data_IF_828078540338
#
_entry.id   IF_828078540338
#
_cell.length_a   1.000
_cell.length_b   1.000
_cell.length_c   1.000
_cell.angle_alpha   90.00
_cell.angle_beta   90.00
_cell.angle_gamma   90.00
#
_symmetry.space_group_name_H-M   'P 1'
#
loop_
_entity.id
_entity.type
_entity.pdbx_description
1 polymer ?
#
# COMPACT_ATOMS: atom_id res chain seq x y z
N UNK A 1 -18.74 18.12 -5.32
CA UNK A 1 -19.60 18.39 -3.46
C UNK A 1 -19.14 16.78 -3.10
N UNK A 2 -18.66 16.46 -2.24
CA UNK A 2 -18.74 15.34 -1.38
C UNK A 2 -19.53 15.49 -0.28
N UNK A 3 -20.50 14.97 -0.17
CA UNK A 3 -21.17 14.69 1.14
C UNK A 3 -20.52 14.07 1.75
N UNK A 4 -20.34 14.23 3.00
CA UNK A 4 -19.93 13.72 4.28
C UNK A 4 -20.71 12.59 5.05
N UNK A 5 -20.88 10.98 4.62
CA UNK A 5 -21.43 10.67 5.39
C UNK A 5 -21.47 10.73 6.83
N UNK A 6 -22.23 10.84 7.73
CA UNK A 6 -22.55 11.33 9.22
C UNK A 6 -22.15 9.70 10.20
N UNK A 7 -21.01 9.67 10.08
CA UNK A 7 -20.58 8.45 10.58
C UNK A 7 -20.54 8.22 12.06
N UNK A 8 -21.40 8.40 13.41
CA UNK A 8 -21.37 8.06 14.24
C UNK A 8 -20.06 7.37 14.88
N UNK A 9 -19.14 6.24 13.90
CA UNK A 9 -18.09 5.94 14.32
C UNK A 9 -16.74 7.10 14.03
N UNK A 10 -16.87 7.65 13.66
CA UNK A 10 -15.35 8.58 13.50
C UNK A 10 -15.19 8.00 11.99
N UNK A 11 -14.11 8.49 11.38
CA UNK A 11 -13.47 8.45 10.13
C UNK A 11 -12.90 7.32 9.87
N UNK A 12 -13.11 6.27 9.21
CA UNK A 12 -12.64 5.04 8.50
C UNK A 12 -11.84 5.05 7.18
N UNK A 13 -10.27 4.54 7.53
CA UNK A 13 -9.37 4.49 6.20
C UNK A 13 -8.78 3.29 6.10
N UNK A 14 -8.77 2.55 4.80
CA UNK A 14 -7.90 1.86 4.30
C UNK A 14 -7.03 2.28 3.45
N UNK A 15 -5.70 1.64 4.09
CA UNK A 15 -3.85 1.76 3.99
C UNK A 15 -3.56 0.83 3.25
N UNK A 16 -2.98 1.23 2.02
CA UNK A 16 -1.96 -0.18 1.61
C UNK A 16 -0.78 0.70 1.71
N UNK A 17 0.27 -0.24 2.59
CA UNK A 17 1.23 -0.29 2.74
C UNK A 17 2.55 -0.62 2.19
N UNK A 18 2.28 -1.10 0.83
CA UNK A 18 2.89 -1.53 -0.53
C UNK A 18 3.45 -0.48 -1.30
N UNK A 19 4.32 -0.76 -2.39
CA UNK A 19 4.56 0.22 -3.29
C UNK A 19 3.79 0.09 -4.54
N UNK A 20 3.98 1.21 -5.08
CA UNK A 20 2.74 1.33 -6.41
C UNK A 20 3.02 0.31 -7.10
N UNK A 21 3.47 -0.11 -7.08
CA UNK A 21 3.58 -1.03 -8.59
C UNK A 21 3.03 -2.44 -8.28
N UNK A 22 2.46 -2.63 -6.92
CA UNK A 22 2.17 -3.71 -6.44
C UNK A 22 0.72 -3.37 -6.00
N UNK A 23 0.43 -2.25 -5.70
CA UNK A 23 -1.61 -1.67 -5.84
C UNK A 23 -1.60 -1.52 -7.08
N UNK A 24 -0.98 -1.46 -8.48
CA UNK A 24 -1.51 -1.11 -9.48
C UNK A 24 -1.96 -2.75 -9.80
N UNK A 25 -1.46 -3.47 -9.67
CA UNK A 25 -1.70 -4.69 -9.78
C UNK A 25 -2.99 -5.53 -9.17
N UNK A 26 -3.42 -5.19 -7.92
CA UNK A 26 -4.39 -5.46 -7.19
C UNK A 26 -4.37 -4.89 -5.75
N UNK A 27 -5.43 -4.65 -5.34
CA UNK A 27 -5.48 -4.26 -4.18
C UNK A 27 -7.26 -4.25 -3.56
N UNK A 28 -7.55 -4.10 -1.92
CA UNK A 28 -9.09 -4.27 -1.61
C UNK A 28 -9.67 -2.93 -2.32
N UNK A 29 -11.02 -3.16 -2.46
CA UNK A 29 -12.00 -2.37 -2.59
C UNK A 29 -12.77 -2.36 -1.18
N UNK A 30 -12.99 -1.27 -0.96
CA UNK A 30 -13.84 -1.24 0.46
C UNK A 30 -15.21 -1.28 0.08
N UNK A 31 -16.08 -2.06 0.80
CA UNK A 31 -17.36 -1.41 0.54
C UNK A 31 -18.45 -0.89 -0.10
N UNK A 32 -18.96 -0.64 -1.36
CA UNK A 32 -19.86 0.70 -1.63
C UNK A 32 -20.44 1.37 -0.38
N UNK A 33 -20.64 2.61 0.17
CA UNK A 33 -21.57 3.14 0.87
C UNK A 33 -20.83 2.89 2.32
N UNK A 34 -19.72 2.20 2.71
CA UNK A 34 -19.30 1.85 3.76
C UNK A 34 -18.88 3.28 4.60
N UNK A 35 -18.39 4.29 3.89
CA UNK A 35 -17.51 5.60 4.16
C UNK A 35 -15.79 5.12 4.56
N UNK A 36 -15.09 4.19 3.80
CA UNK A 36 -14.13 3.95 4.32
C UNK A 36 -13.11 4.60 3.19
N UNK A 37 -12.83 5.70 3.59
CA UNK A 37 -11.29 5.94 2.43
C UNK A 37 -10.39 5.02 2.06
N UNK A 38 -10.42 4.94 0.98
CA UNK A 38 -8.95 3.91 0.68
C UNK A 38 -7.82 4.76 0.06
N UNK A 39 -6.46 4.20 0.79
CA UNK A 39 -5.09 5.23 0.39
C UNK A 39 -4.13 4.42 -0.68
N UNK A 40 -3.92 4.21 -1.28
CA UNK A 40 -2.90 3.92 -2.24
C UNK A 40 -1.83 4.28 -2.35
N UNK A 41 -0.90 5.08 -1.52
CA UNK A 41 0.50 5.58 -1.45
C UNK A 41 1.24 5.55 -2.85
N UNK A 42 1.68 6.56 -3.72
CA UNK A 42 2.03 6.29 -5.04
C UNK A 42 3.86 6.22 -4.61
N UNK A 43 4.10 5.57 -3.38
CA UNK A 43 5.23 5.75 -2.83
C UNK A 43 6.40 4.05 -3.64
N UNK A 44 7.60 4.49 -4.06
CA UNK A 44 8.06 3.84 -4.73
C UNK A 44 9.01 2.61 -3.81
N UNK A 45 9.46 3.14 -2.76
CA UNK A 45 9.90 2.21 -1.48
C UNK A 45 9.84 2.73 -0.98
N UNK A 46 9.32 0.99 0.48
CA UNK A 46 8.67 1.53 1.84
C UNK A 46 9.79 2.07 2.37
N UNK A 47 10.87 3.20 2.29
CA UNK A 47 11.84 4.04 3.07
C UNK A 47 11.21 5.51 2.74
N UNK A 48 10.18 5.84 1.30
CA UNK A 48 9.53 6.75 1.45
C UNK A 48 8.08 6.65 2.78
N UNK A 49 7.90 5.74 3.04
CA UNK A 49 6.49 5.32 3.69
C UNK A 49 6.25 6.38 4.90
N UNK A 50 7.34 6.77 5.57
CA UNK A 50 7.46 7.10 6.94
C UNK A 50 7.42 9.19 6.46
N UNK A 51 7.64 9.45 5.44
CA UNK A 51 7.73 10.78 4.81
C UNK A 51 6.22 10.90 3.96
N UNK A 52 5.90 9.92 3.56
CA UNK A 52 4.45 9.97 2.91
C UNK A 52 3.14 10.23 4.23
N UNK A 53 3.65 9.35 5.48
CA UNK A 53 2.72 9.32 6.36
C UNK A 53 2.83 10.74 7.41
N UNK A 54 3.97 11.40 7.41
CA UNK A 54 4.33 12.52 7.70
C UNK A 54 3.61 13.91 6.70
N UNK A 55 3.34 13.96 5.70
CA UNK A 55 2.73 14.59 4.54
C UNK A 55 1.35 14.37 4.69
N UNK A 56 1.10 13.30 4.21
CA UNK A 56 -0.27 12.97 4.16
C UNK A 56 -1.38 12.57 5.09
N UNK A 57 -0.74 11.68 6.17
CA UNK A 57 -1.97 11.08 6.88
C UNK A 57 -1.91 12.13 8.28
N UNK A 58 -0.61 12.09 8.72
CA UNK A 58 -0.21 12.99 10.11
C UNK A 58 -1.39 14.18 10.53
N UNK A 59 -0.97 15.20 9.17
CA UNK A 59 -2.37 16.57 9.09
C UNK A 59 -3.69 15.65 9.34
N UNK A 60 -4.09 14.67 9.03
CA UNK A 60 -5.19 14.60 8.81
C UNK A 60 -5.86 13.78 10.64
N UNK A 61 -4.20 13.46 11.05
CA UNK A 61 -4.71 12.80 12.23
C UNK A 61 -4.83 13.71 13.04
N UNK A 62 -4.39 15.26 13.01
CA UNK A 62 -3.99 16.02 13.60
C UNK A 62 -4.67 17.64 13.41
N UNK A 63 -5.55 17.81 12.29
CA UNK A 63 -6.46 18.57 12.06
C UNK A 63 -7.97 18.42 12.79
N UNK A 64 -7.75 17.72 13.65
CA UNK A 64 -8.64 17.35 14.52
C UNK A 64 -8.53 17.74 16.16
N UNK A 65 -7.27 17.57 16.22
CA UNK A 65 -6.83 17.84 18.11
C UNK A 65 -6.79 18.81 18.58
N UNK A 66 -7.17 19.71 17.61
CA UNK A 66 -7.58 21.31 18.11
C UNK A 66 -9.17 21.32 18.62
N UNK A 67 -9.87 20.45 18.46
CA UNK A 67 -10.81 20.82 18.83
C UNK A 67 -11.59 19.08 19.56
N UNK A 68 -10.45 17.86 19.97
CA UNK A 68 -10.88 16.58 20.45
C UNK A 68 -10.72 16.64 21.44
N UNK A 69 -10.14 17.41 22.76
CA UNK A 69 -9.96 17.65 23.96
C UNK A 69 -11.18 16.99 24.68
N UNK A 70 -12.32 16.68 24.09
CA UNK A 70 -13.41 15.65 24.84
C UNK A 70 -13.52 14.08 24.23
N UNK A 71 -13.36 13.46 25.34
CA UNK A 71 -13.63 11.89 25.25
C UNK A 71 -14.72 11.71 24.87
N UNK A 72 -15.66 12.35 24.58
CA UNK A 72 -17.22 12.29 23.35
C UNK A 72 -16.53 12.00 21.82
N UNK A 73 -15.66 12.43 21.03
CA UNK A 73 -15.06 12.87 19.60
C UNK A 73 -14.82 11.44 19.47
N UNK A 74 -15.74 10.62 18.51
CA UNK A 74 -14.95 9.36 17.27
C UNK A 74 -13.50 10.22 17.44
N UNK A 75 -12.71 8.81 17.42
CA UNK A 75 -11.40 8.80 17.01
C UNK A 75 -11.18 8.13 15.43
N UNK A 76 -9.95 8.43 14.86
CA UNK A 76 -10.06 7.67 13.02
C UNK A 76 -9.77 5.89 13.31
N UNK A 77 -10.19 5.43 12.36
CA UNK A 77 -9.61 4.43 12.55
C UNK A 77 -8.88 3.92 11.25
N UNK A 78 -8.16 3.40 11.23
CA UNK A 78 -6.86 2.97 10.12
C UNK A 78 -6.62 1.35 9.81
N UNK A 79 -7.13 1.07 8.94
CA UNK A 79 -7.18 -0.71 8.49
C UNK A 79 -5.91 -0.18 7.65
N UNK A 80 -4.79 -1.22 8.04
CA UNK A 80 -4.00 -1.44 6.66
C UNK A 80 -3.31 -2.70 6.69
N UNK A 81 -2.97 -3.03 5.36
CA UNK A 81 -2.32 -4.13 4.79
C UNK A 81 -1.15 -4.31 3.87
N UNK A 82 0.11 -5.04 3.70
CA UNK A 82 0.94 -5.20 2.61
C UNK A 82 0.64 -7.18 2.47
N UNK A 83 1.31 -7.19 1.43
CA UNK A 83 1.93 -8.83 0.91
C UNK A 83 1.67 -9.63 1.89
N UNK A 84 2.53 -9.51 3.20
CA UNK A 84 2.37 -10.82 3.92
C UNK A 84 2.50 -10.28 5.50
N UNK A 85 2.51 -9.01 5.60
CA UNK A 85 2.62 -8.45 7.09
C UNK A 85 3.70 -7.55 7.64
N UNK A 86 4.80 -7.87 7.19
CA UNK A 86 5.89 -7.73 7.82
C UNK A 86 5.91 -6.15 7.65
N UNK A 87 5.72 -5.34 6.57
CA UNK A 87 5.60 -4.06 6.44
C UNK A 87 4.71 -3.13 6.98
N UNK A 88 3.23 -3.74 7.47
CA UNK A 88 2.80 -3.68 8.23
C UNK A 88 3.12 -3.62 9.85
N UNK A 89 3.67 -4.26 10.31
CA UNK A 89 4.08 -4.40 11.43
C UNK A 89 5.04 -3.44 11.55
N UNK A 90 6.46 -3.10 11.20
CA UNK A 90 7.21 -1.85 11.13
C UNK A 90 5.92 -0.66 10.72
N UNK A 91 5.69 -0.44 10.04
CA UNK A 91 4.94 0.97 9.78
C UNK A 91 3.92 1.09 11.05
N UNK A 92 3.05 0.50 11.54
CA UNK A 92 1.90 0.59 12.35
C UNK A 92 2.96 1.01 13.97
N UNK A 93 4.14 0.58 14.19
CA UNK A 93 5.06 0.67 15.22
C UNK A 93 5.64 2.16 14.89
N UNK A 94 6.03 1.94 13.51
CA UNK A 94 6.34 3.96 13.30
C UNK A 94 5.36 4.78 13.53
N UNK A 95 4.10 4.47 13.03
CA UNK A 95 2.80 5.37 13.28
C UNK A 95 2.98 5.92 14.55
N UNK A 96 2.95 4.90 15.52
CA UNK A 96 2.59 4.83 17.24
C UNK A 96 3.96 5.72 17.52
N UNK A 97 4.87 5.35 17.29
CA UNK A 97 6.27 6.38 17.74
C UNK A 97 5.86 7.72 17.37
N UNK A 98 6.23 7.93 16.00
CA UNK A 98 6.30 8.99 15.60
C UNK A 98 4.64 9.97 15.43
N UNK A 99 3.57 9.66 14.98
CA UNK A 99 2.29 10.82 14.97
C UNK A 99 2.09 10.92 16.47
N UNK A 100 0.92 12.00 16.27
CA UNK A 100 0.43 12.07 17.96
C UNK A 100 -0.87 11.69 17.21
N UNK A 101 -1.22 10.44 18.49
CA UNK A 101 -2.89 9.58 18.25
C UNK A 101 -3.68 10.19 19.47
N UNK A 102 -5.05 10.29 19.36
CA UNK A 102 -5.71 10.66 20.68
C UNK A 102 -6.14 8.79 21.02
N UNK A 103 -6.36 8.61 22.36
CA UNK A 103 -6.93 7.02 23.04
C UNK A 103 -8.11 6.77 22.28
N UNK A 104 -8.89 6.98 21.62
CA UNK A 104 -9.78 6.85 20.84
C UNK A 104 -8.92 6.26 18.77
N UNK A 105 -8.09 6.71 18.96
CA UNK A 105 -7.84 6.68 17.76
C UNK A 105 -7.23 4.95 17.34
N UNK A 106 -7.20 4.08 16.44
CA UNK A 106 -7.35 3.26 16.35
C UNK A 106 -6.68 2.56 15.12
N UNK A 107 -5.38 2.01 15.20
CA UNK A 107 -4.58 1.28 13.94
C UNK A 107 -4.87 -0.65 13.91
N UNK A 108 -5.39 -1.23 12.84
CA UNK A 108 -6.00 -2.20 12.74
C UNK A 108 -4.51 -2.94 11.45
N UNK A 109 -4.01 -4.30 11.71
CA UNK A 109 -3.39 -4.74 10.39
C UNK A 109 -3.86 -5.81 10.61
N UNK A 110 -4.19 -6.48 8.86
CA UNK A 110 -4.45 -7.43 8.41
C UNK A 110 -3.30 -8.65 8.75
N UNK A 111 -3.76 -9.40 9.84
CA UNK A 111 -3.39 -10.82 9.84
C UNK A 111 -2.63 -11.60 9.07
N UNK A 112 -1.70 -11.79 8.40
CA UNK A 112 -0.67 -12.58 6.97
C UNK A 112 -1.09 -11.62 6.12
N UNK A 113 -1.76 -10.59 5.87
CA UNK A 113 -1.58 -9.47 4.45
C UNK A 113 -2.19 -10.13 3.71
N UNK A 114 -2.51 -9.86 2.32
CA UNK A 114 -3.28 -10.33 1.07
C UNK A 114 -2.86 -12.20 1.01
N UNK A 115 -1.47 -12.12 1.10
CA UNK A 115 -1.85 -13.66 1.01
C UNK A 115 -2.40 -14.78 1.82
N UNK A 116 -2.40 -13.75 3.08
CA UNK A 116 -3.35 -14.74 4.27
C UNK A 116 -5.05 -14.65 4.23
N UNK A 117 -5.26 -13.27 3.62
CA UNK A 117 -6.91 -12.91 3.09
C UNK A 117 -6.81 -13.70 1.97
N UNK A 118 -6.07 -14.13 0.75
CA UNK A 118 -6.29 -15.00 -0.13
C UNK A 118 -6.37 -16.19 -0.12
N UNK A 119 -5.41 -16.79 0.65
CA UNK A 119 -5.58 -18.01 1.23
C UNK A 119 -6.58 -18.90 1.86
N UNK A 120 -7.19 -17.94 2.76
CA UNK A 120 -8.45 -17.89 3.80
C UNK A 120 -9.60 -17.88 2.88
N UNK A 121 -9.86 -16.74 2.07
CA UNK A 121 -10.72 -16.74 0.99
C UNK A 121 -11.20 -17.85 0.04
N UNK A 122 -9.95 -18.40 -0.35
CA UNK A 122 -9.73 -19.60 -1.07
C UNK A 122 -10.96 -20.99 -0.62
N UNK A 123 -10.38 -21.14 0.74
CA UNK A 123 -11.26 -21.88 1.53
C UNK A 123 -12.18 -22.08 2.24
N UNK A 124 -12.83 -20.67 2.16
CA UNK A 124 -14.52 -20.36 2.67
C UNK A 124 -15.43 -20.67 0.95
N UNK A 125 -14.40 -20.19 0.20
CA UNK A 125 -14.87 -20.33 -1.21
C UNK A 125 -15.23 -21.97 -1.67
N UNK A 126 -14.08 -22.79 -1.39
CA UNK A 126 -14.51 -24.43 -1.29
C UNK A 126 -15.07 -25.15 -0.64
N UNK A 127 -15.40 -24.73 0.53
CA UNK A 127 -16.29 -24.88 1.45
C UNK A 127 -17.78 -24.39 1.30
N UNK A 128 -17.96 -23.50 0.20
CA UNK A 128 -19.12 -23.20 -0.35
C UNK A 128 -19.68 -21.96 0.53
N UNK A 129 -18.67 -21.67 1.81
CA UNK A 129 -19.41 -20.46 2.57
C UNK A 129 -19.43 -19.20 2.22
N UNK A 130 -18.39 -18.61 1.09
CA UNK A 130 -18.49 -17.56 0.07
C UNK A 130 -18.44 -17.49 -1.28
N UNK A 131 -18.72 -16.40 -1.82
CA UNK A 131 -19.33 -16.79 -3.60
C UNK A 131 -17.77 -15.61 -3.60
N UNK A 132 -17.59 -15.43 -4.88
CA UNK A 132 -16.68 -14.50 -5.23
C UNK A 132 -16.70 -13.15 -5.44
N UNK A 133 -18.16 -12.76 -5.60
CA UNK A 133 -18.12 -11.37 -5.62
C UNK A 133 -18.17 -10.88 -4.11
N UNK A 134 -17.77 -11.74 -3.10
CA UNK A 134 -17.42 -10.97 -1.71
C UNK A 134 -16.44 -10.87 -1.38
N UNK A 135 -15.67 -10.92 -2.67
CA UNK A 135 -14.05 -10.91 -2.45
C UNK A 135 -13.63 -9.10 -2.66
N UNK A 136 -13.25 -8.76 -1.64
CA UNK A 136 -12.80 -7.83 -1.00
C UNK A 136 -11.52 -7.67 -2.20
N UNK A 137 -10.62 -8.35 -2.22
CA UNK A 137 -9.40 -8.22 -2.85
C UNK A 137 -9.63 -8.23 -3.95
N UNK A 138 -9.10 -7.29 -5.05
CA UNK A 138 -9.35 -7.46 -6.41
C UNK A 138 -8.19 -6.93 -7.29
N UNK A 139 -7.95 -7.85 -8.62
CA UNK A 139 -7.19 -7.94 -9.29
C UNK A 139 -5.96 -9.21 -8.51
N UNK A 140 -4.37 -9.11 -8.53
CA UNK A 140 -3.47 -9.60 -8.40
C UNK A 140 -2.64 -9.70 -7.24
N UNK A 141 -2.15 -10.28 -6.20
CA UNK A 141 -1.17 -10.06 -5.42
C UNK A 141 0.46 -10.28 -6.05
N UNK A 142 1.35 -9.24 -5.93
CA UNK A 142 2.45 -9.00 -6.28
C UNK A 142 3.34 -10.01 -5.35
N UNK A 143 3.63 -10.80 -6.21
CA UNK A 143 5.23 -11.65 -5.48
C UNK A 143 6.38 -11.20 -5.50
N UNK A 144 7.28 -11.63 -4.75
CA UNK A 144 8.68 -11.10 -4.94
C UNK A 144 9.38 -12.50 -5.67
N UNK A 145 9.17 -12.60 -6.28
CA UNK A 145 10.09 -14.08 -6.76
C UNK A 145 9.73 -14.36 -8.36
N UNK A 146 10.26 -14.88 -9.01
CA UNK A 146 10.54 -15.35 -10.46
C UNK A 146 8.60 -15.54 -11.15
N UNK A 147 7.49 -15.71 -10.44
CA UNK A 147 6.46 -15.89 -10.47
C UNK A 147 5.60 -14.12 -11.26
N UNK A 148 6.20 -13.03 -10.26
CA UNK A 148 5.69 -11.66 -10.29
C UNK A 148 4.35 -12.01 -9.91
N UNK A 149 3.60 -12.36 -9.99
CA UNK A 149 2.09 -12.46 -9.61
C UNK A 149 1.09 -13.45 -8.72
N UNK A 150 0.58 -13.43 -8.15
CA UNK A 150 -0.38 -15.06 -7.49
C UNK A 150 -1.90 -14.05 -7.45
N UNK A 151 -3.00 -15.03 -7.76
CA UNK A 151 -4.79 -14.88 -7.82
C UNK A 151 -5.01 -15.79 -6.58
N UNK A 152 -6.27 -15.04 -6.87
CA UNK A 152 -6.74 -16.41 -6.34
C UNK A 152 -7.84 -17.76 -7.23
N UNK A 153 -7.33 -18.56 -6.96
CA UNK A 153 -7.90 -19.90 -7.52
C UNK A 153 -6.64 -20.17 -8.19
N UNK A 154 -6.54 -21.65 -8.78
CA UNK A 154 -6.03 -22.03 -10.55
C UNK A 154 -6.63 -21.07 -11.35
N UNK A 155 -5.79 -19.93 -11.66
CA UNK A 155 -5.08 -19.35 -12.83
C UNK A 155 -6.17 -19.11 -14.20
N UNK A 156 -6.51 -17.69 -14.24
CA UNK A 156 -7.19 -16.84 -15.75
C UNK A 156 -8.30 -16.49 -15.23
N UNK A 157 -9.23 -16.13 -14.56
CA UNK A 157 -10.76 -16.43 -14.01
C UNK A 157 -10.76 -14.82 -13.62
N UNK A 158 -10.09 -13.91 -12.87
CA UNK A 158 -10.15 -12.85 -12.12
C UNK A 158 -9.87 -11.95 -13.41
N UNK A 159 -10.80 -10.58 -13.37
CA UNK A 159 -10.94 -9.41 -14.03
C UNK A 159 -9.40 -8.98 -13.64
N UNK A 160 -8.45 -8.23 -14.56
CA UNK A 160 -7.43 -7.46 -14.12
C UNK A 160 -7.46 -6.40 -13.83
N UNK A 161 -7.50 -5.80 -12.97
CA UNK A 161 -7.23 -4.33 -12.67
C UNK A 161 -6.26 -3.58 -13.09
N UNK A 162 -5.53 -3.85 -13.98
CA UNK A 162 -4.08 -2.90 -14.62
C UNK A 162 -4.09 -3.34 -16.11
N UNK A 163 -3.52 -2.16 -16.41
CA UNK A 163 -3.39 -2.31 -18.39
C UNK A 163 -2.11 -2.10 -18.68
N UNK A 164 -1.57 -2.93 -19.71
CA UNK A 164 -0.45 -2.93 -19.97
C UNK A 164 0.26 -1.52 -20.77
N UNK A 165 1.38 -1.58 -20.22
CA UNK A 165 2.09 0.07 -20.28
C UNK A 165 1.99 0.37 -21.85
N UNK A 166 2.37 -0.68 -23.15
CA UNK A 166 2.72 -0.66 -24.53
C UNK A 166 1.13 -0.84 -25.31
N UNK A 167 -0.07 -1.63 -24.72
CA UNK A 167 -1.09 -1.43 -26.01
C UNK A 167 -2.39 -1.17 -24.99
N UNK A 168 -2.03 -0.70 -23.54
CA UNK A 168 -3.15 -0.59 -22.74
C UNK A 168 -4.30 -1.93 -22.74
N UNK A 169 -4.39 -2.49 -23.37
CA UNK A 169 -4.88 -4.03 -23.23
C UNK A 169 -5.09 -4.70 -21.49
N UNK A 170 -5.88 -4.83 -20.90
CA UNK A 170 -6.11 -5.41 -19.61
C UNK A 170 -5.03 -6.49 -19.52
N UNK A 171 -4.21 -6.05 -18.45
CA UNK A 171 -2.90 -7.18 -17.91
C UNK A 171 -2.23 -7.19 -16.50
N UNK A 172 -2.17 -8.43 -15.85
CA UNK A 172 -1.02 -8.52 -15.05
C UNK A 172 0.14 -8.85 -14.65
N UNK A 173 0.61 -9.16 -15.54
CA UNK A 173 2.04 -9.45 -16.04
C UNK A 173 3.08 -8.21 -15.65
N UNK A 174 3.61 -8.49 -14.98
CA UNK A 174 4.80 -7.38 -14.11
C UNK A 174 6.35 -7.73 -15.14
N UNK A 175 6.94 -7.01 -15.95
CA UNK A 175 7.95 -6.48 -16.34
C UNK A 175 8.60 -5.05 -15.75
N UNK A 176 9.27 -4.95 -16.61
CA UNK A 176 10.62 -3.79 -16.42
C UNK A 176 10.18 -2.57 -17.49
N UNK A 177 10.83 -1.26 -17.14
CA UNK A 177 11.26 -0.24 -18.32
C UNK A 177 12.42 -0.99 -19.46
N UNK A 178 12.20 -1.21 -20.48
CA UNK A 178 13.38 -2.08 -21.18
C UNK A 178 14.68 -0.74 -21.10
N UNK A 179 14.48 0.69 -21.19
CA UNK A 179 15.26 1.69 -21.13
C UNK A 179 17.02 0.82 -20.17
N UNK A 180 18.05 0.73 -20.41
CA UNK A 180 18.83 0.32 -19.12
C UNK A 180 18.80 1.33 -17.90
N UNK A 181 19.24 0.90 -17.08
CA UNK A 181 19.57 1.13 -16.01
C UNK A 181 18.00 1.86 -15.48
N UNK A 182 16.83 1.78 -15.93
CA UNK A 182 16.09 2.41 -15.97
C UNK A 182 15.26 1.12 -15.02
N UNK A 183 14.88 1.40 -13.64
CA UNK A 183 14.62 -0.17 -12.75
C UNK A 183 13.08 0.14 -12.49
N UNK A 184 12.09 0.38 -13.29
CA UNK A 184 10.91 0.70 -13.28
C UNK A 184 9.89 -0.44 -13.42
N UNK A 185 8.78 -0.79 -12.43
CA UNK A 185 8.47 -1.89 -12.56
C UNK A 185 7.08 -1.44 -13.46
N UNK A 186 7.03 -2.34 -14.69
CA UNK A 186 6.03 -1.87 -15.66
C UNK A 186 4.97 -3.21 -15.65
N UNK A 187 3.47 -2.70 -15.98
CA UNK A 187 2.50 -3.62 -16.60
C UNK A 187 2.97 -4.23 -17.82
N UNK A 188 3.94 -4.75 -18.21
CA UNK A 188 3.45 -5.38 -20.07
C UNK A 188 3.12 -6.92 -20.16
N UNK A 189 2.19 -6.79 -21.54
CA UNK A 189 1.80 -8.11 -21.55
C UNK A 189 3.09 -8.59 -22.87
N UNK A 190 2.79 -9.98 -23.29
CA UNK A 190 3.68 -11.01 -23.95
C UNK A 190 4.07 -10.35 -25.35
N UNK A 191 3.04 -9.69 -25.97
CA UNK A 191 2.59 -9.04 -27.44
C UNK A 191 3.15 -8.01 -27.28
N UNK A 192 3.89 -7.73 -25.81
CA UNK A 192 5.00 -5.80 -26.10
C UNK A 192 5.95 -6.69 -25.77
N UNK A 193 6.82 -5.86 -26.30
CA UNK A 193 8.23 -5.44 -26.24
C UNK A 193 9.17 -4.09 -26.27
N UNK A 194 10.54 -4.37 -25.93
CA UNK A 194 10.78 -2.77 -25.78
C UNK A 194 10.29 -1.54 -25.36
N UNK A 195 9.52 -2.21 -24.01
CA UNK A 195 8.70 -1.13 -23.66
C UNK A 195 9.40 0.28 -22.75
N UNK A 196 9.02 1.28 -23.02
CA UNK A 196 9.69 2.66 -22.14
C UNK A 196 8.52 2.95 -21.05
N UNK A 197 8.59 3.51 -20.25
CA UNK A 197 7.71 3.54 -19.13
C UNK A 197 7.89 5.55 -19.17
N UNK A 198 8.38 6.41 -20.64
CA UNK A 198 8.05 7.05 -20.91
C UNK A 198 8.73 7.37 -22.06
N UNK A 199 8.80 8.36 -22.73
CA UNK A 199 9.67 9.06 -24.09
C UNK A 199 10.80 9.83 -23.49
N UNK A 200 10.70 10.64 -22.18
CA UNK A 200 12.17 11.04 -21.79
C UNK A 200 13.43 9.67 -20.78
N UNK A 201 12.47 8.61 -21.30
CA UNK A 201 13.34 7.39 -20.21
C UNK A 201 14.77 7.56 -20.83
N UNK A 202 15.93 7.36 -19.83
CA UNK A 202 16.93 7.26 -20.74
C UNK A 202 17.62 8.73 -21.03
N UNK A 203 17.48 9.76 -20.66
CA UNK A 203 18.10 11.14 -20.68
C UNK A 203 18.96 11.06 -19.85
N UNK A 204 19.85 11.74 -20.84
CA UNK A 204 21.23 12.66 -19.67
C UNK A 204 21.93 13.96 -19.46
N UNK A 205 22.13 14.33 -18.70
CA UNK A 205 22.26 15.70 -18.62
C UNK A 205 23.47 16.34 -19.39
N UNK A 206 23.80 17.40 -19.57
CA UNK A 206 25.42 17.97 -20.07
C UNK A 206 26.48 17.32 -19.38
N UNK A 207 26.54 17.00 -17.84
CA UNK A 207 27.57 16.25 -17.24
C UNK A 207 27.26 14.43 -17.23
N UNK A 208 26.63 14.26 -18.55
CA UNK A 208 26.79 12.82 -18.73
C UNK A 208 25.82 11.76 -17.22
N UNK A 209 25.24 12.16 -16.43
CA UNK A 209 24.36 12.13 -15.36
C UNK A 209 22.90 11.65 -16.03
N UNK A 210 22.64 10.25 -15.49
CA UNK A 210 21.01 10.22 -15.98
C UNK A 210 19.88 10.77 -14.87
N UNK A 211 19.39 11.56 -15.85
CA UNK A 211 18.19 12.22 -15.32
C UNK A 211 16.68 11.57 -14.95
N UNK A 212 16.28 11.89 -14.08
CA UNK A 212 15.02 11.09 -13.87
C UNK A 212 13.81 11.15 -14.69
N UNK A 213 13.21 10.54 -15.61
CA UNK A 213 12.11 10.50 -16.45
C UNK A 213 11.17 11.31 -16.00
N UNK A 214 10.15 11.62 -16.90
CA UNK A 214 9.09 12.62 -16.68
C UNK A 214 8.24 11.74 -15.86
N UNK A 215 7.93 10.49 -16.14
CA UNK A 215 6.94 9.65 -14.96
C UNK A 215 7.14 9.78 -13.53
N UNK A 216 8.55 9.37 -13.39
CA UNK A 216 9.36 9.33 -11.82
C UNK A 216 9.05 10.92 -11.49
N UNK A 217 9.27 11.72 -12.40
CA UNK A 217 9.62 13.47 -11.80
C UNK A 217 7.57 13.60 -11.62
N UNK A 218 6.91 13.69 -12.61
CA UNK A 218 5.43 13.58 -11.84
C UNK A 218 4.71 12.95 -10.70
N UNK A 219 5.25 11.50 -10.32
CA UNK A 219 4.99 10.71 -9.56
C UNK A 219 5.39 11.08 -7.96
N UNK A 220 6.85 11.97 -8.06
CA UNK A 220 7.50 12.33 -6.91
C UNK A 220 7.16 13.64 -7.02
N UNK A 221 6.51 14.43 -8.11
CA UNK A 221 5.89 15.90 -7.78
C UNK A 221 4.59 15.36 -7.10
N UNK A 222 3.76 14.78 -7.42
CA UNK A 222 2.27 14.64 -7.22
C UNK A 222 2.66 14.00 -5.16
N UNK A 223 3.71 13.23 -5.12
CA UNK A 223 3.91 13.19 -3.77
C UNK A 223 4.36 13.73 -2.67
N UNK A 224 5.34 14.51 -3.46
CA UNK A 224 5.78 15.60 -2.13
C UNK A 224 5.33 17.27 -2.86
N UNK A 225 4.97 17.90 -3.62
CA UNK A 225 4.79 19.22 -4.47
C UNK A 225 6.46 19.50 -4.75
N UNK A 226 6.14 20.70 -4.82
CA UNK A 226 7.80 21.30 -5.43
C UNK A 226 9.40 21.19 -4.63
N UNK A 227 8.71 21.29 -3.20
CA UNK A 227 9.62 20.50 -1.95
C UNK A 227 10.24 19.62 -2.50
N UNK A 228 9.85 18.39 -2.53
CA UNK A 228 10.26 17.29 -2.88
C UNK A 228 10.30 16.69 -1.54
N UNK A 229 10.38 15.15 -0.88
CA UNK A 229 10.37 14.31 -0.34
C UNK A 229 11.45 14.69 1.29
N UNK A 230 12.80 15.60 0.14
CA UNK A 230 13.42 15.99 1.90
C UNK A 230 12.87 17.20 2.41
N UNK A 231 11.28 18.24 1.68
CA UNK A 231 11.13 19.06 2.32
C UNK A 231 10.72 18.48 3.66
N UNK A 232 9.86 17.43 3.86
CA UNK A 232 9.25 16.60 4.94
C UNK A 232 9.74 16.67 6.05
N UNK A 233 9.41 17.36 7.16
CA UNK A 233 9.81 17.58 8.29
C UNK A 233 9.52 16.11 9.44
N UNK A 234 10.68 16.01 10.51
CA UNK A 234 10.15 15.23 11.20
C UNK A 234 10.58 13.42 10.70
N UNK A 235 10.75 13.20 9.68
CA UNK A 235 11.34 12.37 9.46
C UNK A 235 12.75 11.35 9.58
N UNK A 236 13.58 12.54 10.18
CA UNK A 236 14.81 12.20 10.64
C UNK A 236 15.05 11.50 12.33
N UNK A 237 14.22 10.48 12.61
CA UNK A 237 15.00 9.95 13.24
C UNK A 237 16.52 9.29 13.48
N UNK A 238 17.56 9.70 14.17
CA UNK A 238 19.02 8.92 14.06
C UNK A 238 18.67 7.84 14.79
N UNK A 239 18.98 6.98 13.88
CA UNK A 239 18.96 5.49 14.53
C UNK A 239 20.03 5.10 15.83
N UNK A 240 19.40 5.69 16.99
CA UNK A 240 19.81 4.75 17.87
C UNK A 240 19.46 2.95 18.07
N UNK A 241 20.63 2.20 17.69
CA UNK A 241 20.05 1.09 17.61
C UNK A 241 20.31 0.43 19.37
N UNK A 242 19.27 0.07 19.95
CA UNK A 242 19.02 -0.87 21.03
C UNK A 242 19.01 -2.29 20.31
N UNK A 243 20.31 -2.92 20.39
CA UNK A 243 20.17 -4.11 20.20
C UNK A 243 19.75 -4.82 21.50
N UNK A 244 18.59 -5.45 21.41
CA UNK A 244 18.03 -6.82 22.02
C UNK A 244 17.70 -7.63 21.37
N UNK A 245 18.61 -8.80 21.14
CA UNK A 245 18.37 -10.28 20.59
C UNK A 245 17.26 -11.26 21.48
N UNK A 246 16.34 -11.05 21.03
CA UNK A 246 15.55 -11.99 21.42
C UNK A 246 15.19 -13.23 21.02
N UNK A 247 15.72 -14.29 21.50
CA UNK A 247 15.38 -15.57 20.91
C UNK A 247 14.16 -16.07 20.27
N UNK A 248 14.14 -16.73 18.81
CA UNK A 248 12.44 -17.19 18.28
C UNK A 248 12.40 -18.94 18.51
N UNK A 249 11.16 -19.14 19.16
CA UNK A 249 10.96 -20.04 19.63
C UNK A 249 9.37 -19.94 18.49
N UNK A 250 9.95 -22.02 17.86
CA UNK A 250 8.84 -21.97 16.80
C UNK A 250 7.90 -22.62 17.70
N UNK A 251 5.92 -21.94 17.03
CA UNK A 251 4.74 -22.15 17.49
C UNK A 251 3.97 -22.48 15.99
N UNK A 252 3.85 -23.78 16.48
CA UNK A 252 2.78 -24.54 15.01
C UNK A 252 1.56 -24.26 15.84
N UNK A 253 0.35 -23.97 15.32
CA UNK A 253 -1.13 -24.18 15.23
C UNK A 253 -2.27 -22.94 15.08
N UNK A 254 -3.00 -23.47 14.08
CA UNK A 254 -4.35 -22.64 14.20
C UNK A 254 -4.72 -21.58 13.61
N UNK A 255 -4.52 -21.46 12.50
CA UNK A 255 -4.92 -19.84 11.80
C UNK A 255 -6.16 -19.42 11.98
N UNK A 256 -6.48 -18.52 13.17
CA UNK A 256 -7.40 -18.11 13.62
C UNK A 256 -7.14 -16.35 13.30
N UNK A 257 -8.23 -15.89 12.13
CA UNK A 257 -7.39 -14.51 11.59
C UNK A 257 -7.96 -13.36 12.23
N UNK A 258 -7.77 -12.84 13.77
CA UNK A 258 -7.92 -12.22 14.38
C UNK A 258 -7.45 -10.93 14.11
N UNK A 259 -7.87 -9.89 13.69
CA UNK A 259 -7.38 -8.44 13.40
C UNK A 259 -6.90 -8.44 15.38
N UNK A 260 -5.23 -7.80 14.65
CA UNK A 260 -4.46 -7.57 16.08
C UNK A 260 -4.52 -6.09 16.09
N UNK A 261 -5.64 -5.52 16.96
CA UNK A 261 -5.12 -4.39 17.63
C UNK A 261 -4.10 -3.60 18.16
N UNK A 262 -3.28 -3.00 18.11
CA UNK A 262 -2.50 -2.45 18.53
C UNK A 262 -2.72 -1.16 19.53
N UNK A 263 -3.01 -1.62 20.77
CA UNK A 263 -3.13 -0.07 21.88
C UNK A 263 -1.79 0.46 21.68
#
# INVERSE_FOLDING_TARGET
MVTAATNEDGEKMLLDIRNHYESRIGYFAAPDGSGIQTVKPQVRRFSQFPAFVKRHIDPTLRSSSEHRKDESTPGKTIFTYCTGGIRCEKATRWIAENVEQTPQDKIYTLKGGVSGYVAWFEKEMMAGRKREDECLWKGREYVFDGRGSLGLGNANGRKKVAKCHGCGKEEDRMGKCDMEGCELVLVVCEGCDGIKCCNSCGGVDGKGRRMVCDCESQREFGLWGSEGMRGVKGVSAKQNRLHERGKRQAVTDNIDIRVKVIK
#
